data_IF_506308486658
#
_entry.id   IF_506308486658
#
_cell.length_a   1.000
_cell.length_b   1.000
_cell.length_c   1.000
_cell.angle_alpha   90.00
_cell.angle_beta   90.00
_cell.angle_gamma   90.00
#
_symmetry.space_group_name_H-M   'P 1'
#
loop_
_entity.id
_entity.type
_entity.pdbx_description
1 polymer ?
#
# COMPACT_ATOMS: atom_id res chain seq x y z
N UNK A 1 -20.90 -17.09 -28.27
CA UNK A 1 -22.07 -17.87 -28.73
C UNK A 1 -22.36 -16.23 -29.53
N UNK A 2 -22.43 -16.66 -30.48
CA UNK A 2 -22.86 -15.05 -31.61
C UNK A 2 -24.21 -14.78 -32.08
N UNK A 3 -25.26 -16.08 -31.53
CA UNK A 3 -26.36 -16.18 -32.06
C UNK A 3 -27.40 -15.29 -30.77
N UNK A 4 -26.87 -15.10 -29.95
CA UNK A 4 -27.69 -14.93 -28.75
C UNK A 4 -27.90 -12.87 -28.27
N UNK A 5 -27.18 -11.85 -29.39
CA UNK A 5 -27.20 -10.68 -28.87
C UNK A 5 -28.41 -10.15 -30.13
N UNK A 6 -29.67 -10.33 -29.29
CA UNK A 6 -30.91 -9.32 -29.83
C UNK A 6 -30.38 -7.95 -30.54
N UNK A 7 -29.02 -7.28 -30.27
CA UNK A 7 -28.78 -6.31 -31.42
C UNK A 7 -28.15 -6.32 -32.04
N UNK A 8 -26.88 -7.18 -32.35
CA UNK A 8 -26.31 -7.28 -32.83
C UNK A 8 -24.81 -6.27 -33.14
N UNK A 9 -24.49 -5.89 -31.81
CA UNK A 9 -23.56 -5.21 -31.09
C UNK A 9 -22.88 -6.04 -30.26
N UNK A 10 -21.34 -5.86 -31.18
CA UNK A 10 -20.13 -6.65 -30.42
C UNK A 10 -19.96 -5.69 -29.15
N UNK A 11 -20.02 -5.69 -28.38
CA UNK A 11 -19.76 -5.31 -26.90
C UNK A 11 -18.26 -5.28 -26.84
N UNK A 12 -17.25 -4.47 -27.19
CA UNK A 12 -15.93 -4.24 -27.29
C UNK A 12 -15.67 -3.95 -25.54
N UNK A 13 -14.35 -4.45 -25.05
CA UNK A 13 -14.02 -4.40 -23.38
C UNK A 13 -13.62 -2.88 -24.03
N UNK A 14 -13.60 -2.38 -23.11
CA UNK A 14 -13.05 -0.75 -22.64
C UNK A 14 -12.06 -0.84 -21.64
N UNK A 15 -10.96 0.17 -22.26
CA UNK A 15 -9.60 0.65 -21.16
C UNK A 15 -9.84 1.67 -21.02
N UNK A 16 -9.86 2.15 -19.36
CA UNK A 16 -9.47 3.59 -19.07
C UNK A 16 -8.01 4.13 -19.08
N UNK A 17 -7.89 5.41 -19.53
CA UNK A 17 -6.73 5.89 -20.07
C UNK A 17 -6.30 7.18 -19.43
N UNK A 18 -5.09 7.33 -19.39
CA UNK A 18 -5.05 8.31 -18.38
C UNK A 18 -3.97 8.94 -19.07
N UNK A 19 -4.33 10.76 -18.85
CA UNK A 19 -2.93 11.48 -20.06
C UNK A 19 -1.99 12.07 -19.73
N UNK A 20 -1.98 11.39 -17.87
CA UNK A 20 -0.46 11.44 -17.38
C UNK A 20 -0.58 9.93 -16.38
N UNK A 21 -0.32 8.55 -17.13
CA UNK A 21 0.10 7.44 -16.32
C UNK A 21 0.76 7.64 -15.37
N UNK A 22 1.92 7.82 -15.55
CA UNK A 22 3.04 8.03 -13.98
C UNK A 22 2.34 8.81 -12.41
N UNK A 23 1.80 9.60 -12.91
CA UNK A 23 1.28 10.82 -11.58
C UNK A 23 -0.25 10.05 -11.60
N UNK A 24 -1.24 9.48 -12.64
CA UNK A 24 -2.47 8.55 -11.73
C UNK A 24 -2.53 8.00 -13.03
N UNK A 25 -2.38 6.36 -12.64
CA UNK A 25 -2.66 4.85 -13.11
C UNK A 25 -4.62 4.73 -13.07
N UNK A 26 -5.00 4.35 -14.47
CA UNK A 26 -6.11 3.71 -14.36
C UNK A 26 -6.57 2.60 -15.04
N UNK A 27 -7.73 2.03 -14.46
CA UNK A 27 -8.23 0.71 -15.13
C UNK A 27 -9.62 0.76 -14.67
N UNK A 28 -10.29 0.14 -16.08
CA UNK A 28 -11.78 0.27 -15.68
C UNK A 28 -12.60 -1.20 -15.52
N UNK A 29 -12.80 -0.96 -14.26
CA UNK A 29 -13.61 -2.38 -13.30
C UNK A 29 -15.18 -2.07 -13.71
N UNK A 30 -15.55 -1.65 -14.12
CA UNK A 30 -17.30 -1.71 -14.41
C UNK A 30 -17.84 -2.04 -15.67
N UNK A 31 -18.82 -2.17 -15.98
CA UNK A 31 -19.21 -3.31 -16.85
C UNK A 31 -19.19 -2.87 -18.62
N UNK A 32 -18.41 -2.78 -19.24
CA UNK A 32 -18.22 -2.46 -20.42
C UNK A 32 -19.50 -2.33 -21.30
N UNK A 33 -20.51 -2.93 -21.20
CA UNK A 33 -21.89 -2.83 -21.72
C UNK A 33 -22.32 -1.44 -21.30
N UNK A 34 -22.44 -1.12 -20.50
CA UNK A 34 -23.16 -0.20 -19.69
C UNK A 34 -22.27 1.49 -19.76
N UNK A 35 -21.34 1.18 -20.52
CA UNK A 35 -20.50 2.72 -20.22
C UNK A 35 -20.29 3.29 -21.49
N UNK A 36 -20.47 4.66 -21.31
CA UNK A 36 -20.05 5.54 -22.56
C UNK A 36 -19.02 5.50 -23.08
N UNK A 37 -18.58 6.06 -24.20
CA UNK A 37 -17.47 6.19 -25.44
C UNK A 37 -17.26 7.86 -24.34
N UNK A 38 -17.78 8.53 -24.57
CA UNK A 38 -17.45 10.05 -23.92
C UNK A 38 -17.19 10.28 -22.46
N UNK A 39 -17.19 9.29 -21.75
CA UNK A 39 -17.32 9.25 -19.97
C UNK A 39 -15.76 9.55 -19.94
N UNK A 40 -15.57 11.03 -19.19
CA UNK A 40 -14.28 11.49 -18.61
C UNK A 40 -14.43 12.18 -17.62
N UNK A 41 -13.54 12.42 -16.58
CA UNK A 41 -13.10 13.12 -15.71
C UNK A 41 -11.66 13.53 -15.59
N UNK A 42 -11.77 14.80 -14.62
CA UNK A 42 -10.52 15.39 -14.49
C UNK A 42 -10.46 15.00 -12.89
N UNK A 43 -8.92 14.99 -12.75
CA UNK A 43 -8.38 14.22 -11.28
C UNK A 43 -7.20 15.51 -10.87
N UNK A 44 -7.18 15.70 -9.88
CA UNK A 44 -5.98 16.44 -9.97
C UNK A 44 -5.49 16.44 -7.87
N UNK A 45 -4.06 15.69 -8.10
CA UNK A 45 -4.11 15.14 -6.74
C UNK A 45 -2.73 15.94 -6.04
N UNK A 46 -3.78 16.64 -4.91
CA UNK A 46 -2.97 17.46 -4.00
C UNK A 46 -2.17 17.07 -3.13
N UNK A 47 -2.20 15.32 -2.51
CA UNK A 47 -1.20 15.12 -1.44
C UNK A 47 -1.29 13.41 -1.71
N UNK A 48 -0.39 13.03 -1.77
CA UNK A 48 -0.63 11.25 -1.66
C UNK A 48 -0.67 10.89 0.07
N UNK A 49 -1.20 9.83 -0.12
CA UNK A 49 -1.18 8.87 1.44
C UNK A 49 -0.27 8.61 1.93
N UNK A 50 0.16 8.83 3.16
CA UNK A 50 2.05 8.36 3.61
C UNK A 50 1.38 7.51 4.46
N UNK A 51 2.48 6.52 4.95
CA UNK A 51 2.61 5.60 6.15
C UNK A 51 3.05 6.39 7.41
N UNK A 52 3.15 5.74 8.53
CA UNK A 52 3.52 6.33 9.75
C UNK A 52 5.05 5.15 9.70
N UNK A 53 5.77 6.66 9.82
CA UNK A 53 7.27 6.07 9.94
C UNK A 53 8.06 6.68 11.47
N UNK A 54 8.33 5.35 12.51
CA UNK A 54 9.00 5.78 13.66
C UNK A 54 10.55 5.08 13.57
N UNK A 55 11.39 6.41 13.45
CA UNK A 55 12.99 6.17 13.06
C UNK A 55 13.42 6.35 14.57
N UNK A 56 14.38 5.46 15.17
CA UNK A 56 14.86 5.23 16.34
C UNK A 56 16.12 5.95 16.10
N UNK A 57 16.80 6.60 17.64
CA UNK A 57 18.25 6.92 17.46
C UNK A 57 19.16 6.70 16.45
N UNK A 58 20.52 7.46 15.99
CA UNK A 58 21.70 6.83 15.46
C UNK A 58 22.49 6.82 15.96
N UNK A 59 22.71 5.41 17.04
CA UNK A 59 23.88 5.08 17.72
C UNK A 59 24.63 4.03 16.99
N UNK A 60 26.54 4.15 17.36
CA UNK A 60 27.34 3.33 17.16
C UNK A 60 26.82 1.73 17.13
N UNK A 61 27.06 1.16 16.59
CA UNK A 61 26.35 -0.49 16.06
C UNK A 61 27.34 -1.37 17.46
N UNK A 62 28.26 -1.23 17.99
CA UNK A 62 29.02 -1.63 18.74
C UNK A 62 28.69 -1.14 20.37
N UNK A 63 28.12 0.00 20.28
CA UNK A 63 28.12 0.18 22.01
C UNK A 63 26.81 -0.80 22.61
N UNK A 64 26.88 -0.57 23.79
CA UNK A 64 26.25 -1.60 24.84
C UNK A 64 25.47 -0.05 26.06
N UNK A 65 24.88 0.65 25.27
CA UNK A 65 24.13 1.31 26.30
C UNK A 65 23.29 1.16 27.25
N UNK A 66 22.46 -0.18 26.25
CA UNK A 66 21.50 -1.10 27.00
C UNK A 66 21.92 -1.82 28.47
N UNK A 67 21.62 -1.50 29.17
CA UNK A 67 22.04 -3.13 30.44
C UNK A 67 21.50 -4.14 29.88
N UNK A 68 21.77 -5.24 30.48
CA UNK A 68 21.56 -6.73 30.79
C UNK A 68 20.04 -6.65 31.78
N UNK A 69 18.83 -7.65 31.53
CA UNK A 69 18.10 -7.81 31.84
C UNK A 69 16.51 -8.18 31.20
N UNK A 70 15.76 -8.27 31.35
CA UNK A 70 13.96 -8.53 30.70
C UNK A 70 13.96 -6.99 30.65
N UNK A 71 13.02 -6.89 29.65
CA UNK A 71 12.52 -5.66 28.88
C UNK A 71 11.25 -5.65 28.21
N UNK A 72 9.96 -4.91 28.21
CA UNK A 72 8.88 -5.15 27.86
C UNK A 72 8.43 -3.69 27.36
N UNK A 73 7.86 -3.76 25.98
CA UNK A 73 6.89 -2.57 25.47
C UNK A 73 5.60 -2.77 24.80
N UNK A 74 4.82 -1.72 25.35
CA UNK A 74 3.60 -2.33 24.32
C UNK A 74 3.32 -1.12 23.47
N UNK A 75 2.93 -1.90 22.00
CA UNK A 75 2.84 -1.19 20.90
C UNK A 75 1.15 -1.96 20.49
N UNK A 76 0.69 -0.29 20.29
CA UNK A 76 -1.20 0.05 20.38
C UNK A 76 -0.70 0.08 18.48
N UNK A 77 -1.58 -0.40 17.90
CA UNK A 77 -2.31 -0.86 16.42
C UNK A 77 -3.18 -0.93 16.37
N UNK A 78 -4.45 -0.13 15.92
CA UNK A 78 -5.84 -0.73 15.58
C UNK A 78 -6.68 -0.96 17.24
N UNK A 79 -6.45 0.38 17.64
CA UNK A 79 -6.59 -0.27 19.12
C UNK A 79 -6.44 -1.12 20.07
N UNK A 80 -5.98 -2.02 19.16
CA UNK A 80 -5.01 -3.36 20.00
C UNK A 80 -4.12 -3.27 20.38
N UNK A 81 -3.72 -3.38 21.87
CA UNK A 81 -2.62 -3.76 22.74
C UNK A 81 -1.61 -4.68 22.62
N UNK A 82 -0.06 -4.84 22.24
CA UNK A 82 0.74 -6.09 22.18
C UNK A 82 1.75 -5.53 23.32
N UNK A 83 2.06 -6.33 24.03
CA UNK A 83 3.07 -6.67 25.23
C UNK A 83 4.28 -7.47 24.31
N UNK A 84 5.44 -6.38 24.18
CA UNK A 84 6.32 -7.37 23.54
C UNK A 84 7.40 -7.47 24.72
N UNK A 85 8.37 -9.09 24.96
CA UNK A 85 8.47 -8.72 25.99
C UNK A 85 10.71 -9.59 25.08
N UNK A 86 11.70 -9.32 25.87
CA UNK A 86 12.72 -9.55 25.50
C UNK A 86 14.20 -9.77 26.72
N UNK A 87 14.77 -10.03 26.55
CA UNK A 87 15.72 -10.35 27.25
C UNK A 87 17.50 -9.62 26.66
N UNK A 88 17.95 -8.98 27.23
CA UNK A 88 19.12 -8.19 26.58
C UNK A 88 20.34 -8.79 27.28
N UNK A 89 21.38 -9.65 26.81
CA UNK A 89 22.74 -10.19 27.56
C UNK A 89 23.58 -8.96 27.90
N UNK A 90 24.49 -9.40 28.91
CA UNK A 90 25.60 -8.28 28.89
C UNK A 90 26.69 -8.60 27.79
N UNK A 91 26.91 -9.28 26.80
CA UNK A 91 27.71 -8.98 25.47
C UNK A 91 27.06 -8.44 24.62
N UNK A 92 25.64 -8.37 24.57
CA UNK A 92 25.16 -7.86 23.53
C UNK A 92 24.82 -6.47 23.05
N UNK A 93 25.43 -5.88 22.50
CA UNK A 93 25.57 -4.45 21.28
C UNK A 93 24.47 -4.43 20.75
N UNK A 94 24.22 -2.68 20.87
CA UNK A 94 22.92 -2.12 20.03
C UNK A 94 22.74 -2.74 19.21
N UNK A 95 23.24 -3.10 17.70
CA UNK A 95 23.04 -3.44 16.60
C UNK A 95 22.29 -5.36 16.68
N UNK A 96 22.86 -5.75 18.14
CA UNK A 96 21.63 -7.15 18.03
C UNK A 96 20.59 -6.71 18.77
N UNK A 97 20.31 -5.55 19.61
CA UNK A 97 19.20 -5.29 20.14
C UNK A 97 18.29 -4.82 19.10
N UNK A 98 18.76 -3.84 18.41
CA UNK A 98 17.98 -3.22 17.28
C UNK A 98 17.56 -4.25 16.39
N UNK A 99 18.34 -5.89 15.76
CA UNK A 99 17.77 -6.60 14.93
C UNK A 99 17.36 -7.57 15.66
N UNK A 100 16.97 -7.79 16.91
CA UNK A 100 15.85 -8.57 17.66
C UNK A 100 15.16 -7.81 17.92
N UNK A 101 14.70 -6.44 17.87
CA UNK A 101 13.66 -5.87 17.93
C UNK A 101 12.97 -5.88 16.46
N UNK A 102 14.05 -5.63 15.30
CA UNK A 102 13.38 -5.84 14.48
C UNK A 102 12.60 -7.34 13.93
N UNK A 103 13.05 -8.22 14.55
CA UNK A 103 12.86 -9.38 14.17
C UNK A 103 11.53 -9.88 15.16
N UNK A 104 11.35 -9.44 16.12
CA UNK A 104 10.28 -9.61 17.09
C UNK A 104 8.62 -8.88 16.47
N UNK A 105 8.86 -7.31 16.21
CA UNK A 105 7.97 -7.14 15.24
C UNK A 105 7.93 -7.51 14.14
N UNK A 106 8.85 -7.72 12.90
CA UNK A 106 8.24 -8.32 12.11
C UNK A 106 7.78 -9.83 11.96
N UNK A 107 7.77 -10.63 12.62
CA UNK A 107 6.97 -12.04 13.39
C UNK A 107 5.63 -11.62 14.25
N UNK A 108 5.23 -10.47 14.41
CA UNK A 108 4.20 -10.57 15.35
C UNK A 108 3.24 -10.19 13.98
N UNK A 109 3.50 -10.26 12.68
CA UNK A 109 2.47 -9.93 11.48
C UNK A 109 1.24 -9.13 12.05
N UNK A 110 1.58 -7.62 12.58
CA UNK A 110 0.93 -6.60 12.87
C UNK A 110 0.52 -5.76 12.34
N UNK A 111 0.86 -5.58 11.05
CA UNK A 111 0.63 -4.64 9.76
C UNK A 111 2.22 -3.51 9.87
N UNK A 112 2.94 -3.83 10.70
CA UNK A 112 4.21 -3.50 10.46
C UNK A 112 5.43 -3.76 10.25
N UNK A 113 6.29 -3.45 9.43
CA UNK A 113 7.69 -3.74 8.85
C UNK A 113 8.77 -2.82 9.43
N UNK A 114 9.71 -3.49 10.56
CA UNK A 114 10.70 -3.19 10.85
C UNK A 114 12.31 -3.16 10.08
N UNK A 115 13.05 -2.71 10.22
CA UNK A 115 14.34 -2.29 9.12
C UNK A 115 15.54 -1.46 10.13
N UNK A 116 16.54 -1.75 9.77
CA UNK A 116 17.94 -1.16 10.59
C UNK A 116 17.95 -0.28 9.22
N UNK A 117 18.14 1.25 9.62
CA UNK A 117 18.79 2.04 9.32
C UNK A 117 20.18 2.44 9.09
N UNK A 118 21.12 2.73 8.06
CA UNK A 118 22.66 3.16 8.93
C UNK A 118 22.65 4.35 8.67
N UNK A 119 23.32 5.63 9.21
CA UNK A 119 23.72 6.69 8.03
C UNK A 119 25.11 6.89 7.91
N UNK A 120 25.24 7.81 7.36
CA UNK A 120 27.05 8.40 6.61
C UNK A 120 27.99 8.30 7.60
N UNK A 121 27.90 8.15 8.70
CA UNK A 121 29.11 7.92 10.27
C UNK A 121 28.92 6.24 10.33
N UNK A 122 27.64 5.28 10.06
CA UNK A 122 27.65 4.06 10.36
C UNK A 122 27.61 4.05 11.31
N UNK A 123 26.16 4.72 12.16
CA UNK A 123 25.58 4.53 13.25
C UNK A 123 24.56 3.82 12.64
N UNK A 124 23.46 3.10 13.71
CA UNK A 124 22.34 2.45 13.23
C UNK A 124 21.44 3.00 13.82
N UNK A 125 19.89 2.51 13.70
CA UNK A 125 18.39 2.85 14.32
C UNK A 125 17.78 2.06 13.44
N UNK A 126 16.81 1.78 14.22
CA UNK A 126 15.76 0.59 14.07
C UNK A 126 14.57 1.68 13.36
N UNK A 127 14.04 1.26 12.29
CA UNK A 127 13.30 2.14 11.53
C UNK A 127 11.87 1.30 11.48
N UNK A 128 10.56 1.62 12.14
CA UNK A 128 9.65 1.04 12.20
C UNK A 128 8.36 1.61 11.28
N UNK A 129 7.89 0.80 9.99
CA UNK A 129 6.96 1.61 9.02
C UNK A 129 5.31 1.04 8.89
N UNK A 130 4.46 1.86 8.88
CA UNK A 130 2.77 0.97 8.83
C UNK A 130 2.54 0.43 7.97
N UNK A 131 2.38 -1.02 7.50
CA UNK A 131 2.04 -0.99 6.43
C UNK A 131 0.58 -0.43 5.82
N UNK A 132 -0.06 0.11 6.88
CA UNK A 132 -1.63 0.84 6.14
C UNK A 132 -0.84 2.50 6.12
N UNK A 133 -1.41 3.02 5.34
CA UNK A 133 -1.23 4.37 5.18
C UNK A 133 -2.20 5.50 5.84
N UNK A 134 -2.43 7.09 5.71
CA UNK A 134 -3.60 7.78 6.22
C UNK A 134 -4.08 6.95 7.37
N UNK A 135 -5.13 8.26 7.97
CA UNK A 135 -5.40 8.17 9.64
C UNK A 135 -7.06 8.23 9.14
N UNK A 136 -7.29 7.36 10.57
CA UNK A 136 -9.05 7.45 10.30
C UNK A 136 -9.45 7.74 11.53
N UNK A 137 -10.42 8.79 11.80
CA UNK A 137 -10.89 9.16 13.71
C UNK A 137 -10.43 10.08 13.62
N UNK A 138 -9.68 10.53 14.85
CA UNK A 138 -8.94 11.10 15.74
C UNK A 138 -7.73 11.26 15.80
N UNK A 139 -6.97 10.30 15.56
CA UNK A 139 -5.54 10.13 16.13
C UNK A 139 -4.53 10.55 15.33
N UNK A 140 -3.33 10.80 15.25
CA UNK A 140 -2.97 11.79 14.30
C UNK A 140 -1.78 10.11 14.10
N UNK A 141 -1.36 9.07 14.84
CA UNK A 141 -0.52 8.14 14.51
C UNK A 141 -1.58 6.77 14.12
N UNK A 142 -0.68 6.05 13.49
CA UNK A 142 -1.38 4.53 13.03
C UNK A 142 -1.09 3.61 14.53
N UNK A 143 0.33 3.38 14.92
CA UNK A 143 0.63 2.86 16.16
C UNK A 143 1.39 3.95 17.07
N UNK A 144 1.41 3.37 18.52
CA UNK A 144 2.54 3.97 19.60
C UNK A 144 3.27 3.17 19.83
N UNK A 145 4.39 3.05 20.16
CA UNK A 145 5.10 2.35 21.01
C UNK A 145 5.27 2.80 21.90
N UNK A 146 5.48 2.19 23.38
CA UNK A 146 5.27 2.88 25.05
C UNK A 146 6.03 2.06 25.70
N UNK A 147 6.56 2.34 27.07
CA UNK A 147 7.29 1.59 28.22
C UNK A 147 5.82 0.49 28.88
N UNK A 148 6.29 -0.98 28.26
CA UNK A 148 5.29 -1.52 29.33
C UNK A 148 5.07 -0.89 30.60
N UNK A 149 3.90 -1.06 31.56
CA UNK A 149 3.68 -0.36 32.50
C UNK A 149 3.45 -1.96 33.64
N UNK A 150 3.59 -3.34 33.43
CA UNK A 150 3.80 -4.59 33.81
C UNK A 150 4.74 -4.42 34.57
N UNK A 151 4.79 -4.30 35.89
CA UNK A 151 5.69 -4.32 36.84
C UNK A 151 6.01 -5.67 37.37
N UNK A 152 4.95 -6.61 36.86
CA UNK A 152 5.23 -8.47 37.55
C UNK A 152 6.28 -8.68 37.18
N UNK A 153 6.67 -8.55 35.86
CA UNK A 153 7.55 -9.52 34.68
C UNK A 153 8.87 -8.67 34.44
N UNK A 154 8.87 -7.05 34.54
CA UNK A 154 9.95 -6.25 34.08
C UNK A 154 9.73 -4.89 35.08
N UNK A 155 11.23 -4.18 35.03
CA UNK A 155 11.27 -2.65 35.88
C UNK A 155 10.76 -2.35 34.46
N UNK A 156 9.66 -1.26 34.75
CA UNK A 156 9.26 -0.14 34.44
C UNK A 156 10.38 1.34 33.91
N UNK A 157 10.90 1.38 35.00
CA UNK A 157 12.19 2.38 34.63
C UNK A 157 12.97 2.39 33.87
N UNK A 158 13.70 1.24 33.62
CA UNK A 158 14.32 0.11 32.75
C UNK A 158 13.03 0.04 31.25
N UNK A 159 12.32 -0.22 31.08
CA UNK A 159 11.91 0.06 29.54
C UNK A 159 10.96 0.80 29.20
N UNK A 160 11.40 1.99 30.30
CA UNK A 160 11.12 3.71 29.55
C UNK A 160 12.56 4.16 29.05
N UNK A 161 14.00 4.08 29.93
CA UNK A 161 14.86 3.93 29.75
C UNK A 161 15.17 3.58 28.07
N UNK A 162 14.66 1.98 28.01
CA UNK A 162 15.32 1.04 26.54
C UNK A 162 14.18 2.01 25.75
N UNK A 163 13.37 2.40 25.58
CA UNK A 163 12.40 3.40 24.87
C UNK A 163 13.35 4.73 24.64
N UNK A 164 13.72 5.39 25.61
CA UNK A 164 14.22 6.64 25.00
C UNK A 164 15.51 6.69 24.73
N UNK A 165 16.08 5.38 24.73
CA UNK A 165 17.73 5.49 24.30
C UNK A 165 17.51 5.24 22.93
N UNK A 166 16.50 4.41 22.66
CA UNK A 166 16.74 3.72 20.83
C UNK A 166 15.74 4.62 20.43
N UNK A 167 14.85 5.75 21.06
CA UNK A 167 14.25 6.40 20.89
C UNK A 167 12.80 6.00 19.44
N UNK A 168 12.19 4.62 20.19
CA UNK A 168 11.23 3.82 19.58
C UNK A 168 9.90 4.26 19.44
N UNK A 169 9.63 5.42 20.23
CA UNK A 169 8.63 6.18 20.10
C UNK A 169 8.50 7.52 19.29
N UNK A 170 9.60 7.84 18.68
CA UNK A 170 9.86 9.00 17.91
C UNK A 170 9.13 8.84 16.83
N UNK A 171 8.44 9.45 16.47
CA UNK A 171 7.41 9.76 14.89
C UNK A 171 8.33 10.43 14.11
N UNK A 172 9.06 10.05 12.75
CA UNK A 172 9.58 10.51 11.88
C UNK A 172 8.89 11.51 10.70
N UNK A 173 7.96 10.33 10.60
CA UNK A 173 6.50 10.60 9.19
C UNK A 173 6.08 10.05 10.04
N UNK A 174 4.89 11.50 10.20
CA UNK A 174 3.34 11.27 10.29
C UNK A 174 2.54 10.70 9.06
N UNK A 175 1.44 10.00 9.50
CA UNK A 175 1.12 9.55 8.32
C UNK A 175 -0.43 10.49 8.03
N UNK A 176 -0.63 10.42 6.22
CA UNK A 176 -1.38 11.50 5.98
C UNK A 176 -2.03 10.93 5.16
N UNK A 177 -3.61 11.45 5.14
CA UNK A 177 -4.69 10.93 3.92
C UNK A 177 -4.11 11.33 2.40
N UNK A 178 -4.37 10.70 1.51
CA UNK A 178 -4.28 11.42 -0.18
C UNK A 178 -5.52 12.35 -0.13
N UNK A 179 -5.19 13.76 -0.59
CA UNK A 179 -6.80 14.77 -0.66
C UNK A 179 -5.77 14.87 -2.53
N UNK A 180 -7.44 14.67 -3.13
CA UNK A 180 -7.47 14.86 -4.43
C UNK A 180 -8.60 15.67 -4.88
N UNK A 181 -9.12 16.17 -6.21
CA UNK A 181 -10.06 17.09 -6.31
C UNK A 181 -10.34 15.84 -7.73
N UNK A 182 -11.38 15.72 -7.91
CA UNK A 182 -12.42 15.30 -9.10
C UNK A 182 -13.29 16.11 -9.37
N UNK A 183 -13.18 16.94 -10.84
CA UNK A 183 -13.76 18.01 -11.30
C UNK A 183 -14.27 19.14 -10.49
N UNK A 184 -12.83 19.31 -10.00
CA UNK A 184 -12.44 20.46 -8.67
C UNK A 184 -13.66 20.12 -7.12
N UNK A 185 -14.18 19.16 -7.09
CA UNK A 185 -14.77 18.35 -6.12
C UNK A 185 -13.39 17.45 -5.47
N UNK A 186 -13.21 18.56 -4.21
CA UNK A 186 -12.18 17.79 -3.03
C UNK A 186 -12.66 16.80 -2.23
N UNK A 187 -11.69 15.26 -2.50
CA UNK A 187 -12.16 14.38 -2.04
C UNK A 187 -10.89 14.04 -1.53
N UNK A 188 -11.13 12.77 0.22
CA UNK A 188 -9.66 12.31 1.08
C UNK A 188 -9.89 10.85 0.61
N UNK A 189 -9.25 10.10 0.87
CA UNK A 189 -9.16 8.72 0.50
C UNK A 189 -7.17 8.64 1.98
N UNK A 190 -7.91 7.15 2.38
CA UNK A 190 -6.77 6.64 3.54
C UNK A 190 -5.46 6.07 2.97
N UNK A 191 -5.73 5.84 1.06
CA UNK A 191 -4.32 5.47 0.58
C UNK A 191 -4.92 5.66 -0.81
N UNK A 192 -3.64 5.11 -1.89
CA UNK A 192 -3.49 6.00 -3.11
C UNK A 192 -4.19 5.19 -3.51
N UNK A 193 -4.65 3.84 -3.76
CA UNK A 193 -5.57 3.18 -4.52
C UNK A 193 -6.95 3.46 -4.10
N UNK A 194 -7.72 4.44 -5.27
CA UNK A 194 -8.93 5.11 -5.05
C UNK A 194 -9.89 4.35 -5.86
N UNK A 195 -11.09 4.28 -5.75
CA UNK A 195 -12.21 3.57 -6.72
C UNK A 195 -13.61 4.83 -7.01
N UNK A 196 -13.65 5.28 -7.95
CA UNK A 196 -14.15 7.15 -9.28
C UNK A 196 -15.68 5.60 -9.27
N UNK A 197 -16.51 6.16 -8.96
CA UNK A 197 -17.90 6.39 -9.62
C UNK A 197 -18.20 4.49 -9.74
N UNK A 198 -17.51 4.04 -8.87
CA UNK A 198 -17.91 2.10 -9.12
C UNK A 198 -16.98 1.35 -10.04
N UNK A 199 -16.39 2.63 -10.85
CA UNK A 199 -16.11 1.71 -12.38
C UNK A 199 -14.87 2.02 -12.73
N UNK A 200 -14.09 3.06 -12.45
CA UNK A 200 -12.86 2.92 -12.33
C UNK A 200 -11.54 2.58 -10.67
N UNK A 201 -10.81 2.65 -11.05
CA UNK A 201 -9.64 2.06 -10.28
C UNK A 201 -8.66 2.99 -10.73
N UNK A 202 -8.45 4.35 -9.64
CA UNK A 202 -6.86 4.94 -9.83
C UNK A 202 -6.19 4.73 -8.90
N UNK A 203 -4.54 4.58 -9.31
CA UNK A 203 -3.68 4.51 -8.09
C UNK A 203 -2.59 5.80 -8.59
N UNK A 204 -2.58 6.52 -7.07
CA UNK A 204 -2.12 7.86 -7.01
C UNK A 204 -1.27 7.64 -7.25
N UNK A 205 0.11 8.45 -7.97
CA UNK A 205 1.80 7.90 -7.75
C UNK A 205 2.50 9.56 -7.36
N UNK A 206 1.77 10.61 -7.59
CA UNK A 206 2.40 11.84 -7.74
C UNK A 206 1.31 12.88 -7.55
N UNK A 207 2.09 14.09 -6.91
CA UNK A 207 1.11 15.13 -6.97
C UNK A 207 1.38 15.48 -7.94
N UNK A 208 0.28 16.30 -8.45
CA UNK A 208 -0.15 16.76 -9.89
C UNK A 208 -0.52 18.57 -9.69
N UNK A 209 0.50 19.06 -10.73
CA UNK A 209 0.19 20.92 -10.94
C UNK A 209 -0.73 20.88 -11.81
N UNK A 210 -1.18 19.92 -12.82
CA UNK A 210 -2.59 20.41 -13.45
C UNK A 210 -3.36 18.96 -13.21
N UNK A 211 -4.54 19.10 -13.87
CA UNK A 211 -6.02 18.12 -13.88
C UNK A 211 -5.08 17.02 -15.15
N UNK A 212 -5.43 15.83 -14.17
CA UNK A 212 -5.40 14.37 -15.53
C UNK A 212 -6.81 13.98 -15.81
N UNK A 213 -6.83 14.52 -17.09
CA UNK A 213 -7.94 13.71 -17.54
C UNK A 213 -8.01 12.39 -17.61
N UNK A 214 -9.20 11.29 -16.92
CA UNK A 214 -9.08 10.22 -17.13
C UNK A 214 -10.19 9.90 -18.03
N UNK A 215 -10.28 9.05 -19.35
CA UNK A 215 -10.97 8.90 -20.03
C UNK A 215 -11.48 7.61 -20.65
N UNK A 216 -12.74 6.92 -20.87
CA UNK A 216 -12.54 5.48 -21.19
C UNK A 216 -12.43 5.63 -22.95
N UNK A 217 -11.85 5.18 -23.63
CA UNK A 217 -11.75 4.16 -24.76
C UNK A 217 -11.54 2.60 -25.25
N UNK A 218 -12.71 2.23 -26.30
CA UNK A 218 -12.56 0.94 -26.71
C UNK A 218 -10.72 0.25 -26.80
N UNK A 219 -10.78 -0.63 -26.09
CA UNK A 219 -9.60 -1.76 -25.71
C UNK A 219 -9.21 -2.26 -27.40
N UNK A 220 -8.21 -1.35 -28.00
CA UNK A 220 -7.90 -2.02 -29.31
C UNK A 220 -7.29 -3.04 -29.40
N UNK A 221 -6.53 -3.93 -28.72
CA UNK A 221 -5.68 -5.21 -27.84
C UNK A 221 -7.08 -6.12 -27.50
N UNK A 222 -8.11 -6.23 -27.32
CA UNK A 222 -9.24 -6.96 -26.71
C UNK A 222 -10.11 -6.84 -28.03
N UNK A 223 -10.28 -5.77 -29.16
CA UNK A 223 -10.47 -5.85 -30.23
C UNK A 223 -10.08 -7.15 -31.35
N UNK A 224 -8.68 -6.85 -31.46
CA UNK A 224 -7.98 -7.66 -32.28
C UNK A 224 -7.87 -8.97 -31.97
N UNK A 225 -7.96 -9.70 -30.71
CA UNK A 225 -8.00 -10.44 -30.12
C UNK A 225 -9.47 -11.45 -30.65
N UNK A 226 -10.56 -10.50 -30.67
CA UNK A 226 -11.47 -10.85 -30.99
C UNK A 226 -12.01 -10.88 -32.48
N UNK A 227 -11.55 -10.40 -32.72
CA UNK A 227 -10.94 -10.61 -34.32
C UNK A 227 -10.74 -12.18 -34.61
N UNK A 228 -9.29 -11.80 -34.07
CA UNK A 228 -8.65 -13.48 -34.52
C UNK A 228 -9.47 -14.40 -33.81
N UNK A 229 -10.14 -14.47 -33.04
CA UNK A 229 -11.00 -15.53 -32.63
C UNK A 229 -12.21 -16.30 -33.79
N UNK A 230 -12.66 -14.56 -34.17
CA UNK A 230 -13.75 -14.98 -35.32
C UNK A 230 -13.51 -15.74 -36.35
N UNK A 231 -12.11 -15.12 -36.81
CA UNK A 231 -11.58 -15.26 -38.28
C UNK A 231 -10.83 -17.10 -37.87
N UNK A 232 -10.66 -17.47 -36.43
CA UNK A 232 -9.92 -18.91 -35.98
C UNK A 232 -11.47 -19.96 -36.47
N UNK A 233 -12.40 -19.10 -35.73
CA UNK A 233 -13.91 -20.20 -35.64
C UNK A 233 -14.53 -19.91 -36.58
N UNK A 234 -14.28 -18.87 -37.81
CA UNK A 234 -14.75 -19.48 -39.08
C UNK A 234 -14.08 -20.16 -40.23
N UNK A 235 -12.69 -20.18 -39.99
CA UNK A 235 -11.90 -21.04 -40.58
C UNK A 235 -11.54 -22.43 -40.39
N UNK A 236 -12.09 -22.75 -38.72
CA UNK A 236 -13.22 -23.94 -38.53
C UNK A 236 -14.03 -24.24 -38.78
N UNK A 237 -15.18 -23.67 -39.05
CA UNK A 237 -16.31 -23.95 -39.42
C UNK A 237 -16.08 -24.32 -41.02
N UNK A 238 -15.34 -23.49 -41.88
CA UNK A 238 -14.95 -24.04 -43.62
C UNK A 238 -14.28 -25.14 -43.77
N UNK A 239 -13.22 -25.15 -42.75
CA UNK A 239 -12.69 -26.88 -42.46
C UNK A 239 -13.48 -28.06 -42.36
N UNK A 240 -14.36 -27.63 -41.49
CA UNK A 240 -15.60 -28.60 -41.11
C UNK A 240 -16.57 -29.50 -42.14
N UNK A 241 -16.59 -27.83 -42.64
CA UNK A 241 -17.91 -28.03 -43.62
C UNK A 241 -17.16 -29.21 -45.09
N UNK A 242 -16.05 -28.70 -45.44
CA UNK A 242 -15.33 -29.25 -46.39
C UNK A 242 -15.35 -30.62 -46.49
N UNK A 243 -14.88 -31.32 -44.91
CA UNK A 243 -14.74 -32.91 -44.55
C UNK A 243 -16.05 -33.55 -44.65
N UNK A 244 -17.20 -32.79 -44.09
CA UNK A 244 -18.61 -33.36 -44.45
C UNK A 244 -18.70 -33.15 -46.22
N UNK A 245 -18.62 -32.27 -47.20
CA UNK A 245 -18.67 -32.83 -48.10
C UNK A 245 -17.85 -33.12 -49.04
N UNK A 246 -16.68 -34.26 -48.44
CA UNK A 246 -15.93 -35.19 -49.04
C UNK A 246 -16.29 -36.42 -48.69
N UNK A 247 -16.81 -36.55 -47.90
CA UNK A 247 -17.59 -38.17 -47.22
C UNK A 247 -18.75 -38.27 -47.80
#
# INVERSE_FOLDING_TARGET
DLSDSSNGEMTFKKSAVSSNSDAVSAQYIGDSSLASDDESFDINVKQLAASQINTGNYLHPRSRLVKAGDYSFDLSINNVTYEFQFSVESSETLNNIQNKLARLINRSNIGLTATIKEDSLGNTAINIESEATGISGSSPVIFKIEPSQNSDKTDVSANAALISTLGLDRVAQYPSNAIFNINDEERSSMNNLVTINKSYALELSEVTDNPVTISLKADADSIAESINELVSGYNNLISAANDKATN
#
